data_IF_277082908989
#
_entry.id   IF_277082908989
#
_cell.length_a   1.000
_cell.length_b   1.000
_cell.length_c   1.000
_cell.angle_alpha   90.00
_cell.angle_beta   90.00
_cell.angle_gamma   90.00
#
_symmetry.space_group_name_H-M   'P 1'
#
loop_
_entity.id
_entity.type
_entity.pdbx_description
1 polymer ?
#
# COMPACT_ATOMS: atom_id res chain seq x y z
N UNK A 1 -0.93 9.14 0.95
CA UNK A 1 -0.60 9.01 2.62
C UNK A 1 -0.58 7.22 2.94
N UNK A 2 -0.08 6.65 3.85
CA UNK A 2 -0.57 5.35 4.26
C UNK A 2 -1.29 5.51 5.57
N UNK A 3 -2.65 5.04 5.28
CA UNK A 3 -3.52 5.02 6.20
C UNK A 3 -4.75 3.65 6.26
N UNK A 4 -5.04 2.93 7.52
CA UNK A 4 -6.35 2.29 7.43
C UNK A 4 -5.64 0.79 7.26
N UNK A 5 -6.35 -0.10 6.43
CA UNK A 5 -5.91 -1.16 5.79
C UNK A 5 -4.65 -0.98 4.96
N UNK A 6 -4.41 -0.33 4.23
CA UNK A 6 -3.20 0.63 3.26
C UNK A 6 -1.85 0.23 3.79
N UNK A 7 -1.56 0.42 5.27
CA UNK A 7 -0.61 0.02 6.57
C UNK A 7 -0.28 -0.95 6.33
N UNK A 8 -1.12 -2.29 6.50
CA UNK A 8 -0.95 -3.85 6.28
C UNK A 8 -0.65 -3.92 4.82
N UNK A 9 -1.38 -3.67 3.66
CA UNK A 9 -1.82 -4.07 2.09
C UNK A 9 -0.45 -3.79 1.67
N UNK A 10 0.54 -2.55 1.82
CA UNK A 10 1.57 -1.87 1.10
C UNK A 10 2.80 -2.54 1.05
N UNK A 11 3.44 -2.70 0.27
CA UNK A 11 5.19 -2.99 0.35
C UNK A 11 5.38 -2.10 -0.82
N UNK A 12 6.33 -1.20 -0.27
CA UNK A 12 6.71 -0.06 -1.70
C UNK A 12 7.54 -0.97 -2.98
N UNK A 13 6.66 -0.67 -3.99
CA UNK A 13 7.25 -1.46 -5.01
C UNK A 13 6.73 -2.54 -5.59
N UNK A 14 6.20 -3.62 -4.50
CA UNK A 14 5.66 -4.66 -4.72
C UNK A 14 4.43 -4.59 -4.99
N UNK A 15 3.66 -3.84 -4.35
CA UNK A 15 2.15 -4.10 -4.04
C UNK A 15 1.33 -3.01 -4.52
N UNK A 16 2.42 -1.67 -4.42
CA UNK A 16 2.28 -0.77 -4.97
C UNK A 16 3.13 1.04 -4.17
N UNK A 17 2.32 1.56 -4.14
CA UNK A 17 3.29 2.77 -3.72
C UNK A 17 2.41 3.55 -2.45
N UNK A 18 3.31 4.24 -1.90
CA UNK A 18 2.85 5.15 -0.31
C UNK A 18 3.18 6.96 -1.61
N UNK A 19 2.06 7.72 -0.81
CA UNK A 19 2.36 9.08 -0.83
C UNK A 19 2.59 9.28 0.02
N UNK A 20 3.45 10.52 0.11
CA UNK A 20 3.79 11.38 1.44
C UNK A 20 4.95 10.66 2.40
N UNK A 21 5.17 11.34 3.88
CA UNK A 21 5.55 10.64 4.51
C UNK A 21 5.11 9.59 5.10
N UNK A 22 6.36 8.78 5.74
CA UNK A 22 6.03 7.36 6.58
C UNK A 22 5.43 7.77 7.90
N UNK A 23 4.08 7.01 8.39
CA UNK A 23 3.58 7.40 9.37
C UNK A 23 4.08 7.57 10.83
N UNK A 24 5.12 7.28 10.87
CA UNK A 24 6.30 7.90 11.66
C UNK A 24 7.26 9.12 12.36
N UNK A 25 6.25 10.05 10.90
CA UNK A 25 7.12 11.42 11.17
C UNK A 25 5.40 12.63 11.18
N UNK A 26 5.00 12.03 12.21
CA UNK A 26 3.84 12.48 12.45
C UNK A 26 4.08 13.86 13.57
N UNK A 27 5.27 15.26 13.08
CA UNK A 27 5.41 15.72 13.53
C UNK A 27 4.32 17.16 12.62
N UNK A 28 3.45 17.96 13.53
CA UNK A 28 2.72 18.96 12.86
C UNK A 28 3.92 19.83 11.71
N UNK A 29 3.90 19.20 10.58
CA UNK A 29 4.67 20.22 9.66
C UNK A 29 3.47 20.54 8.75
N UNK A 30 4.21 22.67 9.45
CA UNK A 30 3.63 23.20 8.17
C UNK A 30 3.96 22.69 6.31
N UNK A 31 2.61 22.69 5.56
CA UNK A 31 2.95 22.08 4.39
C UNK A 31 2.94 20.49 3.88
N UNK A 32 2.20 20.03 4.37
CA UNK A 32 1.69 18.58 4.54
C UNK A 32 1.64 18.36 2.94
N UNK A 33 0.90 18.50 2.76
CA UNK A 33 -0.33 18.90 1.44
C UNK A 33 1.04 19.25 0.32
N UNK A 34 1.87 20.25 0.36
CA UNK A 34 3.13 20.64 -1.14
C UNK A 34 3.71 19.48 -1.01
N UNK A 35 4.18 18.94 0.00
CA UNK A 35 4.98 17.51 0.17
C UNK A 35 4.32 16.39 -0.12
N UNK A 36 3.12 15.93 -0.14
CA UNK A 36 2.37 15.35 -0.23
C UNK A 36 2.49 14.91 -1.94
N UNK A 37 1.94 16.49 -2.74
CA UNK A 37 1.87 16.87 -3.87
C UNK A 37 3.03 16.93 -4.79
N UNK A 38 4.54 17.01 -4.10
CA UNK A 38 6.12 16.86 -4.71
C UNK A 38 6.17 15.67 -4.89
N UNK A 39 5.77 14.11 -3.76
CA UNK A 39 6.33 13.33 -4.35
C UNK A 39 5.26 11.97 -4.87
N UNK A 40 4.05 12.71 -4.80
CA UNK A 40 2.81 12.40 -6.23
C UNK A 40 3.73 12.33 -7.29
N UNK A 41 4.03 13.90 -7.99
CA UNK A 41 4.33 13.77 -8.94
C UNK A 41 5.74 13.36 -9.41
N UNK A 42 6.82 13.37 -8.70
CA UNK A 42 7.97 12.30 -8.46
C UNK A 42 7.79 11.27 -8.73
N UNK A 43 6.94 10.62 -8.03
CA UNK A 43 6.41 8.97 -8.19
C UNK A 43 6.34 8.97 -9.39
N UNK A 44 4.94 9.52 -9.48
CA UNK A 44 4.68 9.01 -10.85
C UNK A 44 5.39 9.69 -12.13
N UNK A 45 5.86 10.89 -12.36
CA UNK A 45 7.26 10.85 -13.06
C UNK A 45 8.33 9.79 -13.46
N UNK A 46 8.90 9.47 -12.16
CA UNK A 46 10.31 8.86 -12.38
C UNK A 46 10.49 7.61 -12.14
N UNK A 47 8.53 7.06 -11.53
CA UNK A 47 8.29 5.62 -11.73
C UNK A 47 7.64 5.11 -11.81
N UNK A 48 6.17 5.28 -11.71
CA UNK A 48 5.04 5.01 -12.24
C UNK A 48 4.69 4.66 -13.86
N UNK A 49 4.81 5.90 -14.38
CA UNK A 49 4.91 6.30 -15.77
C UNK A 49 6.02 5.38 -17.07
N UNK A 50 6.77 5.43 -16.05
CA UNK A 50 8.13 4.85 -16.85
C UNK A 50 8.00 3.32 -16.97
N UNK A 51 7.64 2.44 -15.61
CA UNK A 51 7.65 1.03 -15.12
C UNK A 51 6.19 1.10 -16.42
N UNK A 52 4.87 1.40 -16.28
CA UNK A 52 3.62 1.57 -17.07
C UNK A 52 4.07 1.38 -18.37
N UNK A 53 4.92 2.21 -19.22
CA UNK A 53 4.50 2.30 -20.41
C UNK A 53 6.33 1.24 -21.27
N UNK A 54 7.45 1.53 -20.14
CA UNK A 54 8.38 0.51 -20.83
C UNK A 54 8.66 -0.94 -20.12
N UNK A 55 8.06 -1.68 -19.11
CA UNK A 55 8.17 -2.42 -18.50
C UNK A 55 6.91 -3.14 -17.79
N UNK A 56 6.24 -3.47 -18.76
CA UNK A 56 4.79 -4.30 -18.91
C UNK A 56 5.15 -5.82 -17.93
N UNK A 57 5.96 -6.30 -18.38
CA UNK A 57 6.48 -7.68 -17.31
C UNK A 57 6.40 -7.47 -16.00
N UNK A 58 6.89 -5.83 -15.58
CA UNK A 58 7.02 -5.85 -14.07
C UNK A 58 6.26 -5.39 -13.67
N UNK A 59 5.49 -4.29 -14.37
CA UNK A 59 3.91 -4.13 -14.17
C UNK A 59 2.62 -5.03 -13.60
N UNK A 60 2.47 -6.56 -14.69
CA UNK A 60 2.28 -7.42 -14.34
C UNK A 60 2.41 -7.74 -12.98
N UNK A 61 4.01 -8.23 -13.07
CA UNK A 61 4.44 -8.74 -11.17
C UNK A 61 3.79 -8.35 -10.44
N UNK A 62 3.70 -6.88 -10.57
CA UNK A 62 3.37 -5.78 -9.15
C UNK A 62 1.99 -6.42 -9.16
N UNK A 63 0.82 -6.36 -10.44
CA UNK A 63 -0.61 -6.55 -10.63
C UNK A 63 -0.84 -8.48 -9.68
N UNK A 64 0.43 -9.49 -9.85
CA UNK A 64 0.02 -10.43 -9.12
C UNK A 64 0.60 -10.36 -7.96
N UNK A 65 1.61 -9.40 -7.06
CA UNK A 65 2.04 -9.42 -6.10
C UNK A 65 0.87 -8.69 -5.37
N UNK A 66 0.44 -8.08 -5.43
CA UNK A 66 -0.88 -6.92 -5.16
C UNK A 66 -2.31 -8.16 -4.80
N UNK A 67 -2.57 -8.99 -5.91
CA UNK A 67 -3.56 -9.93 -5.52
C UNK A 67 -3.27 -11.21 -4.49
N UNK A 68 -1.87 -11.15 -4.88
CA UNK A 68 -1.31 -12.62 -3.93
C UNK A 68 -1.31 -12.33 -1.93
N UNK A 69 -0.65 -10.89 -2.04
CA UNK A 69 -0.79 -10.08 -0.74
C UNK A 69 -2.40 -10.80 -0.38
N UNK A 70 -3.29 -9.72 -1.06
CA UNK A 70 -4.60 -9.69 -0.72
C UNK A 70 -5.56 -10.59 -0.33
N UNK A 71 -5.54 -11.72 -1.71
CA UNK A 71 -5.78 -12.67 -1.05
C UNK A 71 -5.72 -13.93 -0.54
N UNK A 72 -4.41 -14.06 0.15
CA UNK A 72 -4.29 -14.50 1.10
C UNK A 72 -4.48 -14.19 2.67
N UNK A 73 -4.32 -12.83 2.95
CA UNK A 73 -4.61 -12.50 4.39
C UNK A 73 -5.76 -11.33 4.53
N UNK A 74 -6.16 -10.94 3.37
CA UNK A 74 -7.33 -10.37 3.79
C UNK A 74 -8.63 -10.74 3.15
N UNK A 75 -9.30 -12.23 3.70
CA UNK A 75 -10.18 -12.33 3.69
C UNK A 75 -11.17 -12.95 4.72
N UNK A 76 -12.49 -13.13 4.57
CA UNK A 76 -13.44 -13.36 5.44
C UNK A 76 -13.56 -15.00 6.38
N UNK A 77 -13.19 -15.30 5.99
CA UNK A 77 -12.77 -17.02 6.26
C UNK A 77 -12.16 -16.40 7.33
N UNK A 78 -10.96 -16.27 7.14
CA UNK A 78 -9.71 -15.85 8.34
C UNK A 78 -9.82 -15.14 9.28
N UNK A 79 -11.13 -13.64 8.68
CA UNK A 79 -11.81 -12.72 9.82
C UNK A 79 -12.14 -13.59 10.83
N UNK A 80 -13.03 -14.51 9.86
CA UNK A 80 -14.75 -15.13 11.10
C UNK A 80 -13.89 -16.47 11.89
N UNK A 81 -12.69 -16.77 11.53
CA UNK A 81 -12.23 -18.09 12.38
C UNK A 81 -11.54 -17.22 13.14
N UNK A 82 -10.73 -15.85 13.15
CA UNK A 82 -10.37 -15.55 14.56
C UNK A 82 -11.25 -14.76 15.31
N UNK A 83 -12.31 -14.20 14.50
CA UNK A 83 -13.52 -14.07 15.40
C UNK A 83 -13.89 -15.01 16.55
N UNK A 84 -14.21 -15.97 16.13
CA UNK A 84 -14.73 -16.91 17.05
C UNK A 84 -13.77 -17.93 17.80
N UNK A 85 -12.44 -17.81 17.26
CA UNK A 85 -11.38 -18.50 18.65
C UNK A 85 -10.58 -17.61 19.30
N UNK A 86 -10.77 -16.47 19.04
CA UNK A 86 -9.86 -15.22 20.21
C UNK A 86 -10.97 -14.90 21.04
N UNK A 87 -12.10 -14.66 20.30
CA UNK A 87 -13.30 -13.65 21.08
C UNK A 87 -14.48 -14.16 21.58
N UNK A 88 -14.73 -15.44 20.86
CA UNK A 88 -16.28 -16.33 20.94
C UNK A 88 -16.02 -17.41 22.51
N UNK A 89 -15.20 -17.97 21.53
CA UNK A 89 -14.63 -19.82 22.34
C UNK A 89 -13.42 -19.76 23.42
N UNK A 90 -13.23 -18.91 24.17
CA UNK A 90 -12.25 -18.49 24.85
C UNK A 90 -12.22 -19.27 26.05
#
# INVERSE_FOLDING_TARGET
MLDGWWIEGHIEGFTGWSIGPPPTEIKLVENIDTMDVDDLYNKLKDIIIPLFYNDRPKWIRMMQNAIGKNAYYFNSHRMMRRYVTDAYIR
#
